data_IF_846822833499
#
_entry.id   IF_846822833499
#
_cell.length_a   1.000
_cell.length_b   1.000
_cell.length_c   1.000
_cell.angle_alpha   90.00
_cell.angle_beta   90.00
_cell.angle_gamma   90.00
#
_symmetry.space_group_name_H-M   'P 1'
#
loop_
_entity.id
_entity.type
_entity.pdbx_description
1 polymer ?
#
# COMPACT_ATOMS: atom_id res chain seq x y z
N UNK A 1 -27.52 -1.19 -4.67
CA UNK A 1 -27.08 -0.85 -5.78
C UNK A 1 -26.20 0.23 -5.23
N UNK A 2 -24.93 -0.09 -5.96
CA UNK A 2 -23.87 0.94 -5.68
C UNK A 2 -24.10 2.59 -6.34
N UNK A 3 -23.93 3.34 -5.14
CA UNK A 3 -24.15 4.51 -5.47
C UNK A 3 -23.11 5.75 -6.47
N UNK A 4 -22.14 4.61 -7.26
CA UNK A 4 -21.31 4.88 -8.41
C UNK A 4 -22.04 3.94 -9.54
N UNK A 5 -21.06 4.53 -10.84
CA UNK A 5 -20.91 3.05 -11.84
C UNK A 5 -19.24 3.33 -12.60
N UNK A 6 -18.71 2.58 -12.96
CA UNK A 6 -17.69 2.30 -13.73
C UNK A 6 -17.85 2.36 -15.16
N UNK A 7 -17.47 3.88 -15.45
CA UNK A 7 -17.53 4.10 -17.03
C UNK A 7 -16.19 4.36 -17.53
N UNK A 8 -15.83 4.11 -19.05
CA UNK A 8 -14.43 4.60 -19.81
C UNK A 8 -14.61 6.12 -20.39
N UNK A 9 -13.58 6.91 -19.80
CA UNK A 9 -13.77 7.78 -19.79
C UNK A 9 -12.91 8.66 -20.71
N UNK A 10 -13.22 9.20 -21.86
CA UNK A 10 -12.27 10.24 -23.05
C UNK A 10 -10.40 10.13 -22.24
N UNK A 11 -9.54 9.57 -22.70
CA UNK A 11 -8.06 9.94 -22.03
C UNK A 11 -7.44 9.52 -21.01
N UNK A 12 -8.62 9.22 -19.96
CA UNK A 12 -8.33 8.28 -18.96
C UNK A 12 -8.56 7.38 -18.66
N UNK A 13 -9.32 6.33 -19.63
CA UNK A 13 -9.38 4.97 -19.27
C UNK A 13 -10.43 4.84 -18.41
N UNK A 14 -10.94 3.49 -17.39
CA UNK A 14 -11.90 3.34 -16.64
C UNK A 14 -12.03 4.34 -15.64
N UNK A 15 -12.91 4.80 -15.15
CA UNK A 15 -13.40 5.62 -14.12
C UNK A 15 -14.62 5.49 -13.54
N UNK A 16 -14.23 6.09 -12.25
CA UNK A 16 -15.83 5.61 -11.44
C UNK A 16 -16.71 7.13 -10.97
N UNK A 17 -17.80 6.92 -11.50
CA UNK A 17 -18.58 8.09 -11.68
C UNK A 17 -19.52 8.08 -10.49
N UNK A 18 -20.46 8.79 -9.92
CA UNK A 18 -21.45 9.21 -8.97
C UNK A 18 -22.50 9.05 -9.83
N UNK A 19 -23.34 8.26 -9.06
CA UNK A 19 -24.77 8.05 -9.87
C UNK A 19 -26.15 8.68 -9.17
N UNK A 20 -25.54 9.35 -7.66
CA UNK A 20 -26.51 9.95 -6.60
C UNK A 20 -24.95 11.42 -6.30
N UNK A 21 -25.63 12.45 -5.73
CA UNK A 21 -25.28 13.41 -4.72
C UNK A 21 -24.26 12.45 -3.54
N UNK A 22 -23.09 13.22 -3.16
CA UNK A 22 -22.71 12.78 -1.96
C UNK A 22 -22.66 13.53 -1.02
N UNK A 23 -22.53 13.86 -0.12
CA UNK A 23 -22.20 15.09 1.33
C UNK A 23 -21.10 14.68 1.54
N UNK A 24 -20.53 15.91 2.38
CA UNK A 24 -19.01 15.50 2.85
C UNK A 24 -18.81 14.50 4.09
N UNK A 25 -18.14 13.83 4.07
CA UNK A 25 -17.63 12.23 4.84
C UNK A 25 -18.94 11.26 4.64
N UNK A 26 -19.63 11.47 3.69
CA UNK A 26 -20.54 10.53 3.10
C UNK A 26 -19.42 8.99 2.86
N UNK A 27 -19.85 7.93 3.40
CA UNK A 27 -19.32 6.49 2.76
C UNK A 27 -19.92 6.63 1.22
N UNK A 28 -18.82 5.92 0.43
CA UNK A 28 -19.32 5.98 -1.02
C UNK A 28 -19.03 3.96 -0.60
N UNK A 29 -18.14 3.79 -0.39
CA UNK A 29 -18.47 2.86 -0.20
C UNK A 29 -17.28 1.73 0.59
N UNK A 30 -17.59 0.23 1.19
CA UNK A 30 -16.41 -0.35 2.11
C UNK A 30 -16.53 -1.74 1.13
N UNK A 31 -14.52 -2.19 0.99
CA UNK A 31 -14.29 -3.12 0.03
C UNK A 31 -13.56 -3.90 1.04
N UNK A 32 -13.49 -5.38 1.07
CA UNK A 32 -12.17 -5.79 1.43
C UNK A 32 -11.61 -6.46 0.32
N UNK A 33 -10.28 -6.44 0.67
CA UNK A 33 -8.86 -6.90 0.19
C UNK A 33 -9.21 -8.01 -1.46
N UNK A 34 -9.04 -7.78 -2.58
CA UNK A 34 -8.95 -9.29 -3.08
C UNK A 34 -7.80 -10.09 -2.49
N UNK A 35 -6.66 -9.39 -2.32
CA UNK A 35 -5.34 -9.75 -1.55
C UNK A 35 -4.69 -8.80 -0.85
N UNK A 36 -4.41 -8.92 0.89
CA UNK A 36 -3.78 -8.07 1.28
C UNK A 36 -2.23 -8.76 2.18
N UNK A 37 -1.74 -8.19 2.11
CA UNK A 37 0.04 -8.53 3.09
C UNK A 37 0.57 -7.88 3.81
N UNK A 38 1.02 -8.11 4.99
CA UNK A 38 2.18 -7.15 5.42
C UNK A 38 3.72 -7.09 4.93
N UNK A 39 3.81 -5.82 4.80
CA UNK A 39 5.42 -5.38 4.42
C UNK A 39 6.36 -6.24 5.02
N UNK A 40 7.64 -6.47 3.81
CA UNK A 40 8.28 -7.79 4.53
C UNK A 40 8.72 -7.06 5.42
N UNK A 41 9.98 -5.52 5.20
CA UNK A 41 10.67 -5.40 6.60
C UNK A 41 9.62 -4.93 7.96
N UNK A 42 8.59 -4.73 7.39
CA UNK A 42 7.33 -4.39 9.03
C UNK A 42 7.49 -6.11 9.83
N UNK A 43 7.33 -7.50 9.13
CA UNK A 43 7.08 -8.23 9.07
C UNK A 43 8.83 -9.24 10.21
N UNK A 44 9.83 -8.42 9.58
CA UNK A 44 11.37 -8.77 9.88
C UNK A 44 11.61 -7.75 10.86
N UNK A 45 11.48 -6.72 11.06
CA UNK A 45 11.39 -5.92 12.60
C UNK A 45 10.22 -6.22 13.81
N UNK A 46 9.62 -7.23 13.23
CA UNK A 46 8.60 -7.57 14.38
C UNK A 46 7.42 -7.22 14.41
N UNK A 47 6.81 -6.68 13.57
CA UNK A 47 5.38 -5.79 13.88
C UNK A 47 4.68 -6.97 13.74
N UNK A 48 3.71 -7.09 14.62
CA UNK A 48 2.49 -8.40 14.78
C UNK A 48 1.74 -7.65 14.08
N UNK A 49 1.06 -8.58 13.04
CA UNK A 49 -0.15 -8.55 12.79
C UNK A 49 -0.97 -9.12 12.24
N UNK A 50 -1.87 -9.66 12.20
CA UNK A 50 -3.10 -10.44 11.88
C UNK A 50 -2.94 -10.85 10.60
N UNK A 51 -2.62 -12.05 9.91
CA UNK A 51 -2.36 -13.17 8.53
C UNK A 51 -3.39 -12.45 8.06
N UNK A 52 -4.58 -12.48 8.49
CA UNK A 52 -5.84 -12.61 6.87
C UNK A 52 -6.14 -11.16 7.34
N UNK A 53 -6.27 -9.85 8.27
CA UNK A 53 -7.41 -8.81 7.96
C UNK A 53 -5.97 -7.75 8.67
N UNK A 54 -4.81 -7.43 8.50
CA UNK A 54 -3.78 -6.78 8.83
C UNK A 54 -4.28 -5.89 10.47
N UNK A 55 -4.84 -6.97 10.68
CA UNK A 55 -5.35 -5.99 12.22
C UNK A 55 -3.86 -6.16 13.15
N UNK A 56 -3.82 -5.08 14.15
CA UNK A 56 -2.48 -5.20 14.89
C UNK A 56 -2.68 -5.83 15.99
N UNK A 57 -1.67 -6.84 16.10
CA UNK A 57 -1.32 -7.47 17.65
C UNK A 57 -0.74 -7.59 18.65
N UNK A 58 -0.17 -6.15 18.28
CA UNK A 58 0.68 -5.62 19.47
C UNK A 58 -0.01 -4.37 19.83
N UNK A 59 0.11 -3.74 21.29
CA UNK A 59 -0.19 -2.82 21.92
C UNK A 59 -0.10 -1.69 21.36
N UNK A 60 -0.07 -0.56 21.83
CA UNK A 60 0.33 0.83 21.74
C UNK A 60 1.90 0.77 22.15
N UNK A 61 1.87 0.41 23.48
CA UNK A 61 3.33 0.33 24.11
C UNK A 61 4.26 -0.36 23.44
N UNK A 62 4.26 -1.60 23.50
CA UNK A 62 4.81 -2.65 22.48
C UNK A 62 5.18 -2.01 21.20
N UNK A 63 4.36 -1.38 20.08
CA UNK A 63 4.57 -0.62 18.90
C UNK A 63 5.54 0.42 19.29
N UNK A 64 5.14 1.26 19.89
CA UNK A 64 5.90 2.88 20.21
C UNK A 64 7.45 2.23 20.84
N UNK A 65 7.62 1.48 21.71
CA UNK A 65 9.00 0.98 22.10
C UNK A 65 9.66 -0.68 21.23
N UNK A 66 8.61 -1.44 20.11
CA UNK A 66 9.46 -1.82 19.01
C UNK A 66 10.32 -0.45 17.87
N UNK A 67 9.33 0.02 17.44
CA UNK A 67 9.57 1.65 16.76
C UNK A 67 10.52 2.66 16.89
N UNK A 68 10.72 2.78 18.39
CA UNK A 68 11.67 3.82 19.01
C UNK A 68 13.21 3.01 19.59
N UNK A 69 12.82 1.29 19.47
CA UNK A 69 13.82 0.50 19.90
C UNK A 69 14.55 0.78 21.55
N UNK A 70 13.49 2.00 22.36
CA UNK A 70 13.86 2.24 24.07
C UNK A 70 12.33 1.94 24.31
N UNK A 71 12.52 2.33 25.71
CA UNK A 71 11.65 2.30 26.38
C UNK A 71 10.72 3.88 26.40
N UNK A 72 9.71 4.24 25.60
CA UNK A 72 9.20 5.73 25.50
C UNK A 72 7.84 5.84 26.40
N UNK A 73 7.34 6.79 27.28
CA UNK A 73 6.26 6.80 27.95
C UNK A 73 5.30 7.29 26.97
N UNK A 74 4.15 6.46 26.99
CA UNK A 74 2.79 6.72 26.19
C UNK A 74 1.87 6.85 27.39
N UNK A 75 1.20 8.41 27.06
CA UNK A 75 -0.08 8.66 28.03
C UNK A 75 -1.51 8.29 27.70
N UNK A 76 -2.34 8.27 28.11
CA UNK A 76 -4.08 7.73 27.78
C UNK A 76 -3.88 6.38 27.08
N UNK A 77 -3.54 5.38 27.75
CA UNK A 77 -3.28 4.16 27.15
C UNK A 77 -4.53 3.93 28.01
N UNK A 78 -5.87 4.34 28.16
CA UNK A 78 -7.02 3.23 27.96
C UNK A 78 -8.02 3.71 26.64
N UNK A 79 -7.54 4.93 26.05
CA UNK A 79 -7.29 4.78 24.24
C UNK A 79 -6.86 3.83 23.81
N UNK A 80 -5.79 3.83 23.99
CA UNK A 80 -5.31 1.93 23.00
C UNK A 80 -6.03 1.41 22.05
N UNK A 81 -6.01 1.19 20.69
CA UNK A 81 -7.16 0.81 19.94
C UNK A 81 -7.19 -0.47 20.10
N UNK A 82 -6.24 -1.25 20.69
CA UNK A 82 -5.87 -2.65 20.46
C UNK A 82 -6.54 -3.58 21.40
N UNK A 83 -6.57 -2.96 22.32
CA UNK A 83 -7.19 -3.49 23.46
C UNK A 83 -8.74 -4.66 23.23
N UNK A 84 -9.51 -3.91 22.23
CA UNK A 84 -10.89 -5.21 22.15
C UNK A 84 -9.86 -6.19 21.88
N UNK A 85 -9.16 -6.62 20.94
CA UNK A 85 -8.51 -7.93 20.31
C UNK A 85 -7.63 -8.48 20.92
N UNK A 86 -7.19 -8.11 21.31
CA UNK A 86 -5.58 -8.92 22.05
C UNK A 86 -5.70 -9.57 22.45
N UNK A 87 -7.03 -10.07 23.58
CA UNK A 87 -7.15 -10.88 24.26
C UNK A 87 -7.79 -12.19 23.73
N UNK A 88 -7.82 -12.08 22.34
CA UNK A 88 -8.22 -12.95 21.74
C UNK A 88 -7.73 -13.93 20.17
N UNK A 89 -6.69 -13.13 20.13
CA UNK A 89 -5.44 -13.90 18.96
C UNK A 89 -5.49 -15.31 19.16
N UNK A 90 -5.63 -16.10 17.76
CA UNK A 90 -5.82 -17.72 17.54
C UNK A 90 -4.06 -17.67 16.69
N UNK A 91 -3.33 -18.85 16.54
CA UNK A 91 -2.43 -19.09 15.63
C UNK A 91 -3.08 -19.85 14.90
N UNK A 92 -1.75 -20.71 13.67
CA UNK A 92 -1.82 -21.75 13.05
C UNK A 92 -1.15 -22.30 13.67
N UNK A 93 -1.51 -24.07 14.03
CA UNK A 93 -0.84 -24.61 14.50
C UNK A 93 0.46 -25.28 14.19
N UNK A 94 0.66 -25.56 12.72
CA UNK A 94 1.72 -25.87 11.98
C UNK A 94 2.88 -24.43 11.89
N UNK A 95 2.55 -23.76 11.44
CA UNK A 95 3.47 -22.58 10.92
C UNK A 95 3.81 -21.23 11.94
N UNK A 96 2.75 -21.68 13.16
CA UNK A 96 2.58 -20.23 14.35
C UNK A 96 2.43 -18.69 13.58
N UNK A 97 1.85 -19.04 12.31
CA UNK A 97 1.33 -17.38 12.48
C UNK A 97 -0.18 -17.34 12.68
N UNK A 98 -0.19 -16.05 13.51
CA UNK A 98 -0.96 -15.09 14.19
C UNK A 98 -2.42 -14.59 13.52
N UNK A 99 -3.29 -14.51 14.30
CA UNK A 99 -4.75 -14.10 13.84
C UNK A 99 -5.32 -13.29 14.83
N UNK A 100 -6.04 -12.60 14.52
CA UNK A 100 -7.13 -11.84 15.53
C UNK A 100 -7.88 -12.38 16.40
N UNK A 101 -8.65 -13.47 15.28
CA UNK A 101 -9.71 -14.27 15.45
C UNK A 101 -9.57 -15.76 14.75
N UNK A 102 -10.44 -17.02 15.15
CA UNK A 102 -10.16 -17.62 14.80
C UNK A 102 -11.45 -17.85 13.62
N UNK A 103 -12.35 -16.58 13.23
CA UNK A 103 -13.09 -16.31 11.84
C UNK A 103 -11.62 -15.92 10.79
N UNK A 104 -10.86 -15.49 11.15
CA UNK A 104 -10.07 -14.72 10.34
C UNK A 104 -8.68 -15.86 9.70
N UNK A 105 -8.62 -17.13 11.17
CA UNK A 105 -7.72 -17.90 10.60
C UNK A 105 -8.83 -19.01 9.70
N UNK A 106 -10.07 -19.15 9.78
CA UNK A 106 -10.83 -20.08 9.57
C UNK A 106 -10.86 -19.50 7.64
N UNK A 107 -11.22 -18.48 7.89
CA UNK A 107 -11.47 -17.31 6.66
C UNK A 107 -9.71 -17.87 5.38
N UNK A 108 -8.96 -16.96 6.27
CA UNK A 108 -7.50 -17.43 5.66
C UNK A 108 -7.04 -19.12 5.48
N UNK A 109 -7.51 -20.02 5.70
CA UNK A 109 -7.20 -21.53 5.87
C UNK A 109 -8.18 -21.70 4.18
N UNK A 110 -9.28 -21.11 4.53
CA UNK A 110 -9.93 -21.44 3.21
C UNK A 110 -9.75 -20.54 2.00
N UNK A 111 -9.32 -19.56 1.84
CA UNK A 111 -8.78 -18.91 0.82
C UNK A 111 -7.19 -19.11 0.46
N UNK A 112 -6.09 -19.22 1.26
CA UNK A 112 -4.83 -19.77 0.66
C UNK A 112 -4.16 -20.19 1.69
N UNK A 113 -4.65 -19.96 3.12
CA UNK A 113 -3.57 -20.37 4.02
C UNK A 113 -3.26 -22.29 3.90
N UNK A 114 -3.83 -22.93 3.40
CA UNK A 114 -3.69 -24.45 3.34
C UNK A 114 -2.70 -24.78 2.27
N UNK A 115 -2.16 -23.79 1.25
CA UNK A 115 -1.08 -23.75 0.43
C UNK A 115 -0.23 -23.20 0.78
N UNK A 116 -0.40 -21.57 1.23
CA UNK A 116 0.71 -21.11 1.70
C UNK A 116 1.20 -21.42 3.26
N UNK A 117 0.89 -22.17 4.26
CA UNK A 117 1.26 -22.32 4.75
C UNK A 117 2.57 -23.08 4.73
N UNK A 118 3.82 -22.35 5.16
CA UNK A 118 5.22 -23.02 4.87
C UNK A 118 5.64 -23.86 6.42
N UNK A 119 4.37 -24.34 7.33
CA UNK A 119 4.50 -25.02 8.51
C UNK A 119 6.02 -24.65 9.31
N UNK A 120 6.84 -25.97 9.09
CA UNK A 120 8.15 -26.06 10.08
C UNK A 120 9.16 -24.77 9.08
N UNK A 121 9.03 -24.87 8.21
CA UNK A 121 10.32 -23.84 7.04
C UNK A 121 9.75 -22.39 7.15
N UNK A 122 8.82 -22.11 8.12
CA UNK A 122 8.40 -20.59 7.86
C UNK A 122 10.00 -19.38 8.21
N UNK A 123 10.97 -20.42 9.50
CA UNK A 123 12.12 -19.77 9.49
C UNK A 123 13.09 -20.41 8.50
N UNK A 124 13.15 -20.97 7.87
CA UNK A 124 14.00 -21.83 6.90
C UNK A 124 14.68 -20.73 5.88
N UNK A 125 15.52 -19.91 6.05
CA UNK A 125 15.90 -19.18 5.09
C UNK A 125 16.60 -19.65 3.71
N UNK A 126 16.72 -21.19 3.84
CA UNK A 126 16.63 -21.69 2.56
C UNK A 126 15.26 -22.61 1.23
N UNK A 127 14.50 -21.90 1.73
CA UNK A 127 12.73 -22.50 1.56
C UNK A 127 12.63 -21.72 -0.12
N UNK A 128 12.52 -22.04 -0.86
CA UNK A 128 12.32 -20.66 -2.01
C UNK A 128 11.48 -19.61 -1.74
N UNK A 129 10.38 -19.46 -1.04
CA UNK A 129 9.59 -18.43 -0.46
C UNK A 129 10.38 -17.18 0.26
N UNK A 130 11.19 -17.85 0.93
CA UNK A 130 11.63 -16.92 1.86
C UNK A 130 13.00 -16.47 1.13
N UNK A 131 14.01 -17.29 0.18
CA UNK A 131 14.77 -16.63 -0.71
C UNK A 131 14.61 -15.78 -1.64
N UNK A 132 12.76 -15.83 -1.99
CA UNK A 132 12.09 -14.71 -2.74
C UNK A 132 12.32 -13.49 -2.14
N UNK A 133 11.17 -13.75 -0.81
CA UNK A 133 11.26 -12.84 0.34
C UNK A 133 12.78 -11.73 0.60
N UNK A 134 14.02 -12.76 0.81
CA UNK A 134 15.21 -11.89 1.31
C UNK A 134 15.54 -11.13 -0.70
N UNK A 135 15.26 -11.61 -1.57
CA UNK A 135 15.82 -10.85 -2.93
C UNK A 135 15.06 -9.41 -2.73
N UNK A 136 13.41 -9.43 -2.41
CA UNK A 136 12.85 -8.77 -2.41
C UNK A 136 13.26 -7.21 -1.80
N UNK A 137 13.41 -7.93 -0.59
CA UNK A 137 14.12 -6.80 0.83
C UNK A 137 15.31 -6.36 0.60
N UNK A 138 16.17 -6.67 -0.16
CA UNK A 138 17.44 -6.03 -0.72
C UNK A 138 17.52 -4.87 -1.54
N UNK A 139 16.46 -5.27 -2.57
CA UNK A 139 15.47 -4.13 -3.78
C UNK A 139 15.06 -3.24 -3.24
N UNK A 140 14.21 -3.16 -2.46
CA UNK A 140 13.49 -2.80 -1.73
C UNK A 140 13.65 -2.19 -0.23
N UNK A 141 14.94 -1.49 -0.24
CA UNK A 141 14.74 -1.07 1.58
C UNK A 141 13.81 0.01 2.00
N UNK A 142 13.48 0.13 3.29
CA UNK A 142 12.52 1.08 4.02
C UNK A 142 13.00 2.46 3.38
N UNK A 143 12.02 3.16 3.37
CA UNK A 143 10.14 2.84 3.57
C UNK A 143 9.79 1.75 1.81
N UNK A 144 9.34 0.94 2.84
CA UNK A 144 8.47 -0.45 1.66
C UNK A 144 6.79 0.71 1.11
N UNK A 145 6.84 0.37 -0.11
CA UNK A 145 5.59 1.11 -0.60
C UNK A 145 5.11 -0.55 -1.63
N UNK A 146 5.40 -1.61 -1.36
CA UNK A 146 4.67 -2.95 -1.70
C UNK A 146 5.38 -4.06 -1.51
N UNK A 147 5.07 -5.29 -1.82
CA UNK A 147 5.30 -6.25 -0.76
C UNK A 147 5.56 -7.65 -2.09
N UNK A 148 6.04 -8.32 -2.20
CA UNK A 148 6.64 -9.53 -2.81
C UNK A 148 5.32 -11.05 -2.92
N UNK A 149 4.98 -10.49 -0.86
CA UNK A 149 4.74 -11.76 -0.46
C UNK A 149 2.67 -12.05 -0.96
N UNK A 150 2.77 -10.54 -0.96
CA UNK A 150 1.04 -10.49 -2.24
C UNK A 150 0.59 -11.23 -3.47
N UNK A 151 2.06 -11.45 -4.32
CA UNK A 151 1.88 -12.17 -5.36
C UNK A 151 2.03 -13.95 -5.02
N UNK A 152 2.82 -14.23 -3.73
CA UNK A 152 2.82 -15.48 -2.76
C UNK A 152 1.38 -15.84 -2.57
N UNK A 153 1.13 -14.73 -1.74
CA UNK A 153 -0.27 -15.41 -1.87
C UNK A 153 -1.49 -15.33 -2.76
N UNK A 154 -1.14 -14.23 -3.74
CA UNK A 154 -2.06 -14.92 -5.01
C UNK A 154 -1.96 -16.15 -5.52
N UNK A 155 -0.88 -16.66 -5.75
CA UNK A 155 -0.46 -18.07 -6.03
C UNK A 155 -1.14 -18.96 -5.35
N UNK A 156 -0.97 -18.97 -3.89
CA UNK A 156 -1.72 -19.72 -2.95
C UNK A 156 -3.49 -19.05 -3.35
N UNK A 157 -4.18 -18.38 -3.43
CA UNK A 157 -5.18 -18.52 -3.53
C UNK A 157 -5.54 -19.03 -4.83
N UNK A 158 -5.23 -18.70 -5.76
CA UNK A 158 -5.24 -19.29 -7.45
C UNK A 158 -5.10 -21.05 -7.17
N UNK A 159 -4.17 -21.57 -6.54
CA UNK A 159 -4.10 -23.54 -6.59
C UNK A 159 -5.18 -23.46 -5.75
N UNK A 160 -5.72 -22.98 -4.52
CA UNK A 160 -6.73 -23.90 -3.70
C UNK A 160 -8.26 -22.62 -4.15
N UNK A 161 -8.23 -22.37 -5.28
CA UNK A 161 -9.44 -21.63 -6.07
C UNK A 161 -10.46 -23.07 -6.51
N UNK A 162 -11.08 -23.33 -6.15
CA UNK A 162 -12.07 -24.14 -6.91
C UNK A 162 -12.73 -23.46 -8.14
N UNK A 163 -12.24 -22.20 -8.28
CA UNK A 163 -13.21 -21.21 -9.44
C UNK A 163 -11.92 -20.28 -10.19
N UNK A 164 -10.84 -21.17 -11.10
CA UNK A 164 -10.07 -20.14 -11.28
C UNK A 164 -10.00 -19.35 -12.54
N UNK A 165 -11.10 -19.83 -13.10
CA UNK A 165 -11.58 -18.66 -14.37
C UNK A 165 -12.22 -17.29 -13.52
N UNK A 166 -13.10 -17.48 -12.73
CA UNK A 166 -13.19 -16.03 -12.14
C UNK A 166 -12.41 -15.47 -11.33
N UNK A 167 -11.42 -16.46 -10.58
CA UNK A 167 -9.95 -15.69 -10.10
C UNK A 167 -9.15 -14.84 -11.44
N UNK A 168 -8.78 -15.72 -12.23
CA UNK A 168 -7.98 -14.87 -13.51
C UNK A 168 -8.43 -14.07 -13.97
N UNK A 169 -9.97 -14.15 -14.26
CA UNK A 169 -10.98 -12.65 -14.50
C UNK A 169 -11.03 -11.58 -14.20
N UNK A 170 -11.03 -11.61 -11.87
CA UNK A 170 -10.86 -10.50 -11.14
C UNK A 170 -8.82 -9.87 -11.03
N UNK A 171 -8.08 -10.99 -11.44
CA UNK A 171 -6.72 -10.20 -11.43
C UNK A 171 -6.39 -9.96 -12.83
N UNK A 172 -7.01 -10.41 -14.06
CA UNK A 172 -6.72 -9.88 -15.27
C UNK A 172 -7.67 -8.08 -15.38
N UNK A 173 -8.45 -7.99 -14.31
CA UNK A 173 -8.92 -6.52 -14.12
C UNK A 173 -8.28 -5.22 -13.67
N UNK A 174 -7.00 -5.50 -13.31
CA UNK A 174 -6.50 -4.56 -12.40
C UNK A 174 -5.16 -3.91 -13.71
N UNK A 175 -5.09 -2.86 -13.66
CA UNK A 175 -4.24 -2.29 -14.40
C UNK A 175 -2.62 -2.81 -14.59
N UNK A 176 -2.31 -3.66 -15.36
CA UNK A 176 -1.01 -3.67 -15.82
C UNK A 176 -0.40 -2.57 -16.84
N UNK A 177 -0.37 -2.09 -17.15
CA UNK A 177 0.69 -0.82 -17.46
C UNK A 177 1.54 -0.75 -17.67
N UNK A 178 3.06 -1.42 -17.37
CA UNK A 178 4.58 -1.21 -17.54
C UNK A 178 5.29 -0.46 -18.28
N UNK A 179 4.60 0.32 -19.21
CA UNK A 179 4.95 1.11 -20.45
C UNK A 179 4.05 1.82 -21.02
N UNK A 180 3.40 3.18 -21.10
CA UNK A 180 3.25 3.84 -21.60
C UNK A 180 3.81 4.24 -23.11
N UNK A 181 3.19 3.92 -24.00
CA UNK A 181 3.80 3.95 -25.40
C UNK A 181 3.55 5.22 -26.28
N UNK A 182 2.57 5.58 -26.11
CA UNK A 182 1.94 6.92 -26.48
C UNK A 182 2.28 8.19 -26.07
N UNK A 183 3.28 8.25 -24.64
CA UNK A 183 3.21 9.21 -23.50
C UNK A 183 4.86 9.12 -23.36
N UNK A 184 5.12 7.65 -24.21
CA UNK A 184 7.21 6.76 -23.82
C UNK A 184 7.56 7.27 -22.43
N UNK A 185 6.43 6.84 -21.51
CA UNK A 185 6.74 6.74 -20.11
C UNK A 185 7.13 4.90 -19.85
N UNK A 186 7.85 4.78 -19.06
CA UNK A 186 8.29 2.87 -18.16
C UNK A 186 7.85 3.67 -16.83
N UNK A 187 7.78 2.30 -16.36
CA UNK A 187 7.79 2.20 -14.99
C UNK A 187 9.28 1.93 -14.24
N UNK A 188 9.19 2.76 -12.85
CA UNK A 188 10.66 2.80 -12.08
C UNK A 188 11.38 1.58 -12.15
N UNK A 189 10.74 0.76 -11.96
CA UNK A 189 10.92 -0.35 -11.76
C UNK A 189 11.12 -1.30 -13.25
N UNK A 190 11.53 -0.72 -14.07
CA UNK A 190 11.77 -1.24 -15.94
C UNK A 190 13.36 -0.19 -16.13
N UNK A 191 13.41 0.47 -15.01
CA UNK A 191 14.96 1.10 -15.62
C UNK A 191 16.35 0.61 -15.37
N UNK A 192 17.11 0.67 -16.33
CA UNK A 192 18.02 -0.37 -16.72
C UNK A 192 19.16 -0.58 -15.39
N UNK A 193 18.89 0.55 -14.14
CA UNK A 193 19.55 0.16 -13.00
C UNK A 193 18.81 -0.88 -12.53
N UNK A 194 17.53 -1.67 -12.30
CA UNK A 194 16.83 -2.41 -11.62
C UNK A 194 16.72 -3.80 -12.61
N UNK A 195 17.66 -4.12 -14.12
CA UNK A 195 17.36 -5.21 -14.85
C UNK A 195 17.81 -6.29 -14.31
N UNK A 196 19.29 -5.86 -14.09
CA UNK A 196 19.86 -7.67 -13.30
C UNK A 196 19.33 -7.66 -11.44
N UNK A 197 18.62 -7.03 -10.86
CA UNK A 197 17.67 -7.09 -9.90
C UNK A 197 16.53 -7.95 -10.16
N UNK A 198 16.30 -7.15 -11.15
CA UNK A 198 14.67 -7.73 -11.56
C UNK A 198 14.39 -8.91 -12.45
N UNK A 199 16.14 -9.30 -12.56
CA UNK A 199 16.10 -11.39 -13.19
C UNK A 199 16.31 -12.24 -12.00
N UNK A 200 17.56 -11.52 -10.93
CA UNK A 200 17.25 -12.88 -10.23
C UNK A 200 16.14 -12.60 -9.30
N UNK A 201 15.21 -11.18 -9.16
CA UNK A 201 13.72 -11.79 -8.52
C UNK A 201 13.15 -12.88 -9.51
N UNK A 202 12.80 -12.59 -10.64
CA UNK A 202 12.67 -13.69 -11.58
C UNK A 202 12.57 -15.07 -11.30
N UNK A 203 13.87 -15.42 -11.34
CA UNK A 203 14.52 -16.47 -11.41
C UNK A 203 14.50 -16.71 -9.95
N UNK A 204 14.03 -15.95 -8.66
CA UNK A 204 13.87 -16.75 -7.24
C UNK A 204 12.29 -17.28 -7.79
N UNK A 205 11.56 -16.35 -8.13
CA UNK A 205 9.73 -16.11 -8.21
C UNK A 205 9.58 -17.76 -8.82
N UNK A 206 10.40 -18.13 -10.30
CA UNK A 206 10.14 -19.77 -10.92
C UNK A 206 10.67 -20.66 -9.97
N UNK A 207 11.78 -20.07 -9.17
CA UNK A 207 12.24 -21.40 -7.86
C UNK A 207 10.89 -21.76 -7.00
N UNK A 208 10.52 -21.06 -6.65
CA UNK A 208 9.44 -20.90 -6.02
C UNK A 208 8.00 -21.69 -6.20
N UNK A 209 7.77 -21.43 -7.49
CA UNK A 209 6.92 -21.83 -7.91
C UNK A 209 6.65 -22.45 -9.56
N UNK A 210 7.68 -23.45 -9.43
CA UNK A 210 7.88 -24.55 -10.26
C UNK A 210 6.99 -25.47 -10.83
N UNK A 211 5.96 -25.89 -10.05
CA UNK A 211 4.50 -26.90 -10.28
C UNK A 211 3.67 -26.59 -12.03
N UNK A 212 3.55 -27.62 -12.03
CA UNK A 212 2.94 -27.37 -13.72
C UNK A 212 1.89 -26.31 -13.36
N UNK A 213 1.38 -26.70 -12.09
CA UNK A 213 0.13 -25.62 -11.95
C UNK A 213 0.39 -24.23 -12.41
N UNK A 214 1.56 -23.93 -11.81
CA UNK A 214 2.28 -22.44 -12.36
C UNK A 214 2.49 -21.80 -13.21
N UNK A 215 2.94 -23.03 -14.39
CA UNK A 215 3.49 -22.53 -15.79
C UNK A 215 3.08 -21.50 -16.66
N UNK A 216 1.54 -21.15 -15.98
CA UNK A 216 1.05 -19.99 -16.80
C UNK A 216 1.92 -18.30 -16.16
N UNK A 217 2.19 -18.92 -15.22
CA UNK A 217 2.56 -17.60 -13.98
C UNK A 217 3.97 -17.03 -14.06
N UNK A 218 4.91 -18.26 -14.26
CA UNK A 218 6.52 -18.51 -14.79
C UNK A 218 6.51 -17.94 -15.99
N UNK A 219 5.85 -17.53 -16.54
CA UNK A 219 6.79 -16.82 -18.05
C UNK A 219 7.13 -15.35 -17.63
N UNK A 220 8.51 -14.98 -18.38
CA UNK A 220 8.79 -13.59 -18.15
C UNK A 220 7.59 -12.61 -17.97
N UNK A 221 6.69 -12.48 -19.45
CA UNK A 221 5.71 -11.90 -19.64
C UNK A 221 4.60 -11.48 -18.58
N UNK A 222 4.47 -12.86 -18.18
CA UNK A 222 3.36 -13.05 -17.20
C UNK A 222 4.00 -12.57 -15.65
N UNK A 223 5.02 -12.84 -15.28
CA UNK A 223 5.95 -12.33 -14.09
C UNK A 223 6.46 -10.78 -14.04
N UNK A 224 6.29 -10.23 -15.56
CA UNK A 224 6.29 -8.37 -15.57
C UNK A 224 4.38 -7.72 -15.19
N UNK A 225 3.66 -8.64 -16.07
CA UNK A 225 1.96 -8.01 -15.46
C UNK A 225 1.94 -8.29 -14.46
N UNK A 226 2.19 -9.37 -13.34
CA UNK A 226 2.11 -9.17 -11.96
C UNK A 226 2.68 -8.41 -11.56
N UNK A 227 3.81 -7.83 -11.62
CA UNK A 227 4.51 -6.90 -11.25
C UNK A 227 4.11 -5.53 -11.21
N UNK A 228 3.48 -5.42 -12.93
CA UNK A 228 2.79 -3.94 -12.86
C UNK A 228 1.57 -3.83 -12.43
N UNK A 229 0.41 -4.85 -11.70
CA UNK A 229 -0.29 -5.24 -11.25
C UNK A 229 -0.10 -4.56 -9.93
N UNK A 230 0.83 -5.33 -9.14
CA UNK A 230 1.45 -4.67 -7.97
C UNK A 230 1.60 -3.47 -7.88
N UNK A 231 2.78 -2.95 -9.12
CA UNK A 231 2.96 -1.20 -9.16
C UNK A 231 2.16 -0.40 -8.73
N UNK A 232 1.36 -0.68 -10.32
CA UNK A 232 -0.09 0.10 -10.51
C UNK A 232 -1.09 0.28 -9.42
N UNK A 233 -1.56 -0.66 -8.69
CA UNK A 233 -2.58 -0.57 -7.79
C UNK A 233 -2.45 -0.91 -6.47
N UNK A 234 -1.78 -1.22 -6.28
CA UNK A 234 -1.26 -1.38 -4.99
C UNK A 234 -2.00 -0.59 -3.81
N UNK A 235 -3.03 -0.26 -2.72
CA UNK A 235 -3.08 0.42 -1.78
C UNK A 235 -2.17 0.23 -0.62
N UNK A 236 -1.77 1.11 -0.12
CA UNK A 236 -1.17 0.89 1.51
C UNK A 236 -2.22 1.08 2.38
N UNK A 237 -2.05 0.23 3.13
CA UNK A 237 -2.82 -0.29 4.79
C UNK A 237 -2.87 0.05 6.04
N UNK A 238 -2.96 1.49 5.69
CA UNK A 238 -2.93 2.62 7.06
C UNK A 238 -3.79 1.71 8.62
N UNK A 239 -2.23 0.64 9.20
CA UNK A 239 -3.31 -0.21 10.70
C UNK A 239 -2.14 0.24 11.68
N UNK A 240 -1.50 1.19 11.67
CA UNK A 240 -0.47 1.70 12.86
C UNK A 240 -1.28 1.77 13.72
N UNK A 241 -0.81 1.14 14.84
CA UNK A 241 -1.37 1.89 16.11
C UNK A 241 -0.60 2.82 16.58
N UNK A 242 -0.32 3.19 16.50
CA UNK A 242 0.64 4.87 17.00
C UNK A 242 -0.57 5.76 16.11
N UNK A 243 -0.54 5.79 14.98
CA UNK A 243 -1.36 7.05 14.43
C UNK A 243 -2.80 6.55 14.65
N UNK A 244 -3.16 5.31 14.86
CA UNK A 244 -4.67 5.47 15.26
C UNK A 244 -4.97 5.83 16.82
N UNK A 245 -3.90 5.68 17.29
CA UNK A 245 -3.92 6.31 18.89
C UNK A 245 -3.79 7.67 18.93
N UNK A 246 -3.27 8.39 18.29
CA UNK A 246 -3.37 9.47 17.40
C UNK A 246 -4.17 10.59 17.75
N UNK A 247 -4.51 10.07 16.05
CA UNK A 247 -6.13 9.95 15.68
C UNK A 247 -7.03 10.17 16.58
N UNK A 248 -7.20 9.13 17.97
CA UNK A 248 -8.19 9.19 18.62
C UNK A 248 -8.19 10.10 19.85
N UNK A 249 -6.62 10.26 19.91
CA UNK A 249 -6.36 11.41 21.47
C UNK A 249 -6.87 12.95 20.82
N UNK A 250 -6.44 13.00 19.59
CA UNK A 250 -6.70 14.45 19.08
C UNK A 250 -8.10 14.62 18.85
N UNK A 251 -9.32 13.58 18.69
CA UNK A 251 -10.42 13.90 18.43
C UNK A 251 -11.09 14.27 19.93
N UNK A 252 -10.72 13.91 21.30
CA UNK A 252 -10.56 14.13 22.38
C UNK A 252 -10.84 15.62 22.84
N UNK A 253 -12.48 16.34 23.52
CA UNK A 253 -13.29 17.02 23.88
C UNK A 253 -11.93 18.06 25.18
N UNK A 254 -10.77 17.69 24.89
CA UNK A 254 -10.02 18.92 25.63
C UNK A 254 -9.57 20.16 25.57
N UNK A 255 -9.75 20.80 27.24
CA UNK A 255 -8.93 22.34 27.06
C UNK A 255 -8.04 22.28 26.45
N UNK A 256 -7.48 23.66 25.84
CA UNK A 256 -6.99 24.15 24.59
C UNK A 256 -5.31 23.35 25.07
N UNK A 257 -4.86 24.51 26.24
CA UNK A 257 -3.74 24.07 27.04
C UNK A 257 -3.39 22.56 27.22
N UNK A 258 -4.32 21.77 27.39
CA UNK A 258 -4.30 20.06 27.68
C UNK A 258 -4.10 19.74 25.98
N UNK A 259 -4.70 20.02 25.22
CA UNK A 259 -4.62 19.86 23.86
C UNK A 259 -2.85 20.22 23.47
N UNK A 260 -2.43 21.34 23.30
CA UNK A 260 -1.08 21.57 23.26
C UNK A 260 -0.31 20.98 24.05
N UNK A 261 -0.47 20.34 25.27
CA UNK A 261 0.99 19.79 25.84
C UNK A 261 0.63 18.13 24.91
N UNK A 262 -0.68 17.21 24.96
CA UNK A 262 -1.03 16.32 24.08
C UNK A 262 0.14 16.33 22.62
N UNK A 263 -0.18 17.48 22.24
CA UNK A 263 0.34 17.52 20.57
C UNK A 263 1.97 17.92 21.23
N UNK A 264 2.58 18.22 21.91
CA UNK A 264 4.08 18.30 22.35
C UNK A 264 4.41 16.26 22.51
N UNK A 265 3.41 16.22 23.29
CA UNK A 265 4.31 14.35 23.35
C UNK A 265 4.20 13.67 22.57
N UNK A 266 2.55 13.92 21.62
CA UNK A 266 3.09 12.88 20.19
C UNK A 266 3.76 13.55 19.58
N UNK A 267 4.45 15.02 18.72
CA UNK A 267 5.34 15.09 18.67
C UNK A 267 6.89 14.19 19.12
N UNK A 268 6.92 14.25 20.27
CA UNK A 268 8.32 13.97 20.98
C UNK A 268 8.06 12.53 20.69
N UNK A 269 7.35 11.82 21.01
CA UNK A 269 6.94 10.21 20.42
C UNK A 269 7.50 9.72 19.34
N UNK A 270 6.72 10.62 18.10
CA UNK A 270 7.26 10.74 16.70
C UNK A 270 8.92 10.73 16.43
N UNK A 271 9.41 12.37 17.28
CA UNK A 271 10.86 12.66 17.31
C UNK A 271 11.34 11.33 17.59
N UNK A 272 11.27 10.59 18.82
CA UNK A 272 11.55 9.44 19.69
C UNK A 272 11.44 8.14 18.43
N UNK A 273 10.42 8.21 17.73
CA UNK A 273 10.31 6.83 16.75
C UNK A 273 11.48 6.95 15.98
N UNK A 274 11.27 8.90 14.92
CA UNK A 274 12.08 8.95 13.85
C UNK A 274 13.74 8.73 14.30
N UNK A 275 14.01 8.63 15.74
CA UNK A 275 15.78 8.65 15.58
C UNK A 275 15.69 7.47 15.52
N UNK A 276 15.57 6.49 15.16
CA UNK A 276 15.49 4.71 15.03
C UNK A 276 15.24 4.41 14.04
N UNK A 277 14.14 4.46 13.94
CA UNK A 277 12.73 4.39 12.36
C UNK A 277 13.05 5.00 11.04
N UNK A 278 13.86 5.96 11.21
CA UNK A 278 13.85 6.75 10.31
C UNK A 278 12.40 7.32 9.82
N UNK A 279 12.09 7.44 8.41
CA UNK A 279 11.00 7.74 7.77
C UNK A 279 10.11 6.59 7.67
N UNK A 280 8.81 6.76 9.21
CA UNK A 280 8.12 5.83 9.20
C UNK A 280 6.78 5.93 8.43
N UNK A 281 6.63 5.53 7.59
CA UNK A 281 5.43 5.23 6.53
C UNK A 281 3.86 4.72 7.65
N UNK A 282 2.72 5.54 8.05
CA UNK A 282 1.80 4.70 8.95
C UNK A 282 1.34 3.69 8.53
N UNK A 283 1.73 2.98 7.23
CA UNK A 283 1.53 1.95 6.62
C UNK A 283 2.12 0.51 6.84
N UNK A 284 1.59 -0.43 6.95
CA UNK A 284 1.66 -1.61 7.81
C UNK A 284 2.01 -2.76 6.52
N UNK A 285 1.46 -2.33 5.43
CA UNK A 285 1.17 -3.46 4.56
C UNK A 285 0.71 -3.31 3.32
N UNK A 286 0.06 -3.57 2.05
CA UNK A 286 -0.19 -3.79 0.85
C UNK A 286 -1.95 -4.48 0.47
N UNK A 287 -2.63 -4.13 -0.01
CA UNK A 287 -3.45 -4.86 -0.70
C UNK A 287 -3.90 -4.02 -1.89
N UNK A 288 -4.44 -5.42 -3.00
CA UNK A 288 -5.12 -5.19 -4.38
C UNK A 288 -6.78 -4.93 -3.98
N UNK A 289 -7.08 -4.17 -4.44
CA UNK A 289 -8.98 -3.83 -4.24
C UNK A 289 -9.08 -3.89 -5.12
N UNK A 290 -10.62 -4.14 -5.87
CA UNK A 290 -11.22 -4.77 -7.45
C UNK A 290 -12.03 -3.69 -7.58
N UNK A 291 -12.27 -2.67 -6.89
CA UNK A 291 -13.35 -1.57 -7.08
C UNK A 291 -12.34 -0.20 -6.89
N UNK A 292 -11.78 -0.06 -5.81
CA UNK A 292 -10.93 1.15 -5.37
C UNK A 292 -9.65 0.97 -6.39
N UNK A 293 -9.22 0.02 -7.15
CA UNK A 293 -7.97 0.26 -8.25
C UNK A 293 -8.77 0.84 -9.52
N UNK A 294 -10.04 1.22 -9.42
CA UNK A 294 -10.81 1.86 -10.96
C UNK A 294 -11.15 3.36 -10.92
N UNK A 295 -10.66 3.56 -9.55
CA UNK A 295 -10.84 5.49 -9.30
C UNK A 295 -9.58 6.04 -9.76
N UNK A 296 -9.48 7.07 -10.28
CA UNK A 296 -8.55 7.87 -11.15
C UNK A 296 -7.77 8.56 -10.01
N UNK A 297 -6.82 8.78 -10.55
CA UNK A 297 -5.56 10.13 -9.72
C UNK A 297 -6.68 11.51 -9.94
N UNK A 298 -6.80 12.30 -8.81
CA UNK A 298 -6.80 13.71 -9.05
C UNK A 298 -5.84 14.81 -7.66
N UNK A 299 -4.60 15.63 -8.12
CA UNK A 299 -4.07 16.55 -7.37
C UNK A 299 -5.14 17.27 -6.19
N UNK A 300 -6.56 17.28 -7.06
CA UNK A 300 -7.55 17.99 -6.02
C UNK A 300 -8.68 17.08 -6.16
N UNK A 301 -8.27 15.65 -4.91
CA UNK A 301 -9.51 14.58 -4.75
C UNK A 301 -10.24 15.14 -4.20
N UNK A 302 -11.90 14.35 -4.88
CA UNK A 302 -13.06 14.87 -3.90
C UNK A 302 -13.67 13.46 -3.18
N UNK A 303 -13.05 12.38 -3.34
CA UNK A 303 -12.94 11.51 -2.07
C UNK A 303 -10.98 10.82 -1.58
N UNK A 304 -11.23 10.45 -0.57
CA UNK A 304 -10.10 9.55 0.06
C UNK A 304 -10.15 8.45 0.34
N UNK A 305 -9.53 7.10 0.52
CA UNK A 305 -9.23 6.25 0.88
C UNK A 305 -8.63 6.03 2.42
N UNK A 306 -9.76 5.25 3.27
CA UNK A 306 -9.34 5.11 5.14
C UNK A 306 -9.90 3.46 5.31
N UNK A 307 -9.11 3.56 6.28
CA UNK A 307 -9.16 2.17 7.10
C UNK A 307 -9.77 2.21 9.02
N UNK A 308 -10.34 2.78 9.14
CA UNK A 308 -10.93 3.00 10.26
C UNK A 308 -11.22 2.13 11.34
N UNK A 309 -11.67 1.21 10.99
CA UNK A 309 -11.73 -0.41 11.48
C UNK A 309 -10.40 -1.10 12.01
N UNK A 310 -9.24 -0.33 12.07
CA UNK A 310 -7.82 -1.38 12.25
C UNK A 310 -7.55 -2.61 11.46
N UNK A 311 -8.25 -2.48 10.20
CA UNK A 311 -7.51 -3.40 9.51
C UNK A 311 -7.33 -3.41 8.25
N UNK A 312 -7.56 -4.34 6.78
CA UNK A 312 -7.57 -4.44 5.63
C UNK A 312 -8.69 -3.60 4.53
N UNK A 313 -9.99 -3.31 5.72
CA UNK A 313 -11.20 -3.25 4.95
C UNK A 313 -11.17 -1.57 4.47
N UNK A 314 -11.13 -1.36 3.20
CA UNK A 314 -11.13 -0.21 2.55
C UNK A 314 -12.31 1.12 2.69
N UNK A 315 -12.27 1.90 3.89
CA UNK A 315 -13.59 2.93 2.93
C UNK A 315 -13.44 4.13 2.56
N UNK A 316 -13.98 4.46 1.62
CA UNK A 316 -13.80 5.51 0.72
C UNK A 316 -14.80 6.29 0.99
N UNK A 317 -14.42 7.90 1.40
CA UNK A 317 -15.64 8.67 1.87
C UNK A 317 -15.08 10.18 0.95
N UNK A 318 -16.18 10.50 1.12
CA UNK A 318 -16.64 12.55 0.22
C UNK A 318 -15.45 12.91 0.79
N UNK A 319 -14.73 13.54 0.40
CA UNK A 319 -13.91 14.75 0.66
C UNK A 319 -14.75 15.94 0.92
N UNK A 320 -15.35 16.25 -0.05
CA UNK A 320 -15.91 17.38 -0.95
C UNK A 320 -17.28 16.76 -1.22
N UNK A 321 -18.13 18.04 -1.38
CA UNK A 321 -19.68 17.58 -2.14
C UNK A 321 -19.57 17.00 -3.57
N UNK A 322 -19.83 15.43 -4.22
CA UNK A 322 -20.05 15.22 -5.61
C UNK A 322 -21.11 14.96 -5.99
N UNK A 323 -21.33 15.82 -6.94
CA UNK A 323 -22.53 15.84 -7.37
C UNK A 323 -22.36 14.24 -8.33
N UNK A 324 -24.19 13.96 -8.42
CA UNK A 324 -24.25 12.92 -9.29
C UNK A 324 -23.99 13.57 -11.30
N UNK A 325 -22.93 12.20 -11.50
CA UNK A 325 -22.27 12.24 -12.48
C UNK A 325 -20.90 12.64 -12.96
N UNK A 326 -20.44 13.45 -11.64
CA UNK A 326 -19.29 13.65 -11.56
C UNK A 326 -18.07 12.46 -10.96
N UNK A 327 -17.10 12.36 -12.07
CA UNK A 327 -15.86 11.70 -11.30
C UNK A 327 -15.77 11.44 -9.80
N UNK A 328 -15.29 10.12 -9.48
CA UNK A 328 -14.40 10.15 -7.89
C UNK A 328 -13.47 9.90 -8.34
N UNK A 329 -12.98 10.88 -7.51
CA UNK A 329 -10.89 10.92 -7.46
C UNK A 329 -10.45 10.66 -6.19
N UNK A 330 -9.52 9.55 -6.12
CA UNK A 330 -8.85 9.62 -4.89
C UNK A 330 -7.03 10.77 -5.00
N UNK A 331 -6.56 10.80 -4.31
CA UNK A 331 -4.33 11.07 -4.64
C UNK A 331 -4.34 9.83 -4.93
N UNK A 332 -3.28 9.95 -5.26
CA UNK A 332 -2.01 8.75 -5.60
C UNK A 332 -0.79 9.10 -4.86
N UNK A 333 -0.33 10.66 -4.63
CA UNK A 333 0.50 11.19 -4.08
C UNK A 333 -0.20 11.26 -2.48
N UNK A 334 0.83 11.34 -1.41
CA UNK A 334 0.88 11.63 0.08
C UNK A 334 0.57 13.52 -0.23
N UNK A 335 0.14 14.07 1.27
CA UNK A 335 -0.20 15.32 0.85
C UNK A 335 1.42 16.70 1.23
N UNK A 336 2.28 15.63 1.60
CA UNK A 336 3.09 16.29 1.73
C UNK A 336 3.81 16.76 -0.10
N UNK A 337 3.42 15.61 -0.85
CA UNK A 337 3.74 15.74 -2.44
C UNK A 337 3.27 16.43 -3.07
N UNK A 338 1.56 16.10 -2.70
CA UNK A 338 0.62 17.25 -2.95
C UNK A 338 0.88 18.32 -3.22
N UNK A 339 1.53 19.30 -2.21
CA UNK A 339 1.92 19.89 -1.79
C UNK A 339 3.01 20.68 -2.38
N UNK A 340 3.49 19.64 -3.37
CA UNK A 340 4.95 20.04 -4.38
C UNK A 340 4.42 20.83 -5.83
N UNK A 341 5.74 21.26 -6.09
CA UNK A 341 5.37 21.61 -7.51
C UNK A 341 4.34 21.14 -8.60
N UNK A 342 4.32 21.41 -9.98
CA UNK A 342 3.43 20.78 -10.28
C UNK A 342 4.59 19.70 -11.18
N UNK A 343 6.16 20.24 -11.53
CA UNK A 343 6.61 19.58 -12.11
C UNK A 343 7.33 18.02 -11.02
N UNK A 344 7.43 18.27 -10.16
CA UNK A 344 7.47 17.44 -8.86
C UNK A 344 6.57 16.20 -8.95
N UNK A 345 4.92 16.32 -9.02
CA UNK A 345 4.03 15.86 -8.89
C UNK A 345 3.69 14.85 -10.02
N UNK A 346 4.35 15.68 -11.53
CA UNK A 346 4.32 14.88 -12.53
C UNK A 346 5.49 14.15 -12.83
N UNK A 347 6.97 14.33 -12.31
CA UNK A 347 7.49 13.48 -12.40
C UNK A 347 7.12 12.15 -11.43
N UNK A 348 6.67 12.18 -10.38
CA UNK A 348 6.29 10.87 -9.44
C UNK A 348 5.30 9.72 -10.02
N UNK A 349 3.99 10.87 -10.83
CA UNK A 349 2.86 10.20 -11.20
C UNK A 349 3.41 9.31 -12.55
N UNK A 350 4.01 10.03 -13.43
CA UNK A 350 5.17 9.06 -14.84
C UNK A 350 5.71 7.84 -14.25
N UNK A 351 6.59 8.05 -12.84
CA UNK A 351 7.82 6.77 -12.45
C UNK A 351 6.66 5.76 -12.15
N UNK A 352 5.72 6.30 -11.47
CA UNK A 352 4.92 4.65 -11.00
C UNK A 352 3.57 5.04 -11.20
N UNK A 353 2.85 5.67 -11.95
CA UNK A 353 1.39 5.34 -12.37
C UNK A 353 1.44 5.33 -13.67
N UNK A 354 1.97 5.72 -14.85
CA UNK A 354 2.54 5.87 -16.23
C UNK A 354 1.60 7.01 -16.93
N UNK A 355 0.93 8.24 -16.35
CA UNK A 355 0.67 8.55 -16.74
C UNK A 355 0.91 10.47 -16.44
N UNK A 356 0.22 10.95 -16.95
CA UNK A 356 0.70 12.66 -16.64
C UNK A 356 -0.97 12.95 -15.97
N UNK A 357 -0.79 13.84 -15.34
CA UNK A 357 -1.63 14.46 -14.38
C UNK A 357 -2.49 15.63 -15.01
N UNK A 358 -3.92 15.62 -15.64
CA UNK A 358 -4.41 16.61 -16.20
C UNK A 358 -5.75 17.61 -15.24
N UNK A 359 -5.30 16.97 -14.29
CA UNK A 359 -6.44 17.64 -13.22
C UNK A 359 -6.62 19.10 -13.25
N UNK A 360 -7.79 20.07 -12.22
CA UNK A 360 -8.07 21.30 -12.46
C UNK A 360 -6.61 22.40 -11.63
N UNK A 361 -5.97 21.32 -10.60
CA UNK A 361 -4.69 22.07 -10.30
C UNK A 361 -2.66 21.95 -11.29
N UNK A 362 -3.21 20.46 -11.56
CA UNK A 362 -2.04 20.65 -12.79
C UNK A 362 -2.51 21.67 -14.15
N UNK A 363 -3.36 22.04 -14.34
CA UNK A 363 -4.09 22.74 -15.74
C UNK A 363 -3.99 24.25 -14.96
N UNK A 364 -4.15 24.69 -13.90
CA UNK A 364 -3.81 25.72 -13.27
C UNK A 364 -2.01 26.17 -13.61
N UNK A 365 -1.23 25.60 -13.09
CA UNK A 365 -0.19 25.57 -13.08
C UNK A 365 0.84 25.51 -14.20
N UNK A 366 0.12 25.31 -15.41
CA UNK A 366 0.42 24.28 -16.44
C UNK A 366 1.74 25.69 -16.87
N UNK A 367 1.76 26.77 -17.03
CA UNK A 367 2.66 28.41 -16.65
C UNK A 367 3.73 28.30 -15.89
N UNK A 368 3.80 27.39 -14.78
CA UNK A 368 4.50 27.50 -13.81
C UNK A 368 6.02 27.02 -14.29
N UNK A 369 6.67 27.57 -13.79
CA UNK A 369 8.69 27.16 -14.35
C UNK A 369 8.69 25.81 -13.71
N UNK A 370 9.23 25.30 -14.42
CA UNK A 370 9.62 23.84 -14.10
C UNK A 370 11.11 23.50 -13.51
N UNK A 371 10.50 24.27 -12.05
CA UNK A 371 11.85 23.99 -10.82
C UNK A 371 11.29 23.42 -9.50
N UNK A 372 12.67 22.13 -9.45
CA UNK A 372 12.36 21.44 -7.93
C UNK A 372 13.12 22.80 -7.03
N UNK A 373 12.85 22.86 -5.56
CA UNK A 373 12.99 23.73 -4.32
C UNK A 373 14.84 22.99 -4.37
N UNK A 374 15.96 23.59 -4.20
CA UNK A 374 16.93 22.98 -3.91
C UNK A 374 16.85 22.11 -2.42
N UNK A 375 15.87 22.23 -2.01
CA UNK A 375 15.67 21.09 -0.82
C UNK A 375 14.81 19.82 -1.22
N UNK A 376 14.26 19.53 -2.01
CA UNK A 376 14.25 18.41 -3.48
C UNK A 376 15.42 17.32 -3.94
N UNK A 377 16.62 18.05 -3.61
CA UNK A 377 17.78 17.81 -4.41
C UNK A 377 18.47 16.28 -2.99
N UNK A 378 17.98 16.67 -1.88
CA UNK A 378 18.87 15.25 -0.83
C UNK A 378 17.91 14.37 -0.94
N UNK A 379 16.88 14.26 -1.38
CA UNK A 379 16.50 12.51 -2.06
C UNK A 379 16.52 12.32 -3.54
N UNK A 380 17.68 13.22 -4.20
CA UNK A 380 17.65 13.18 -5.39
C UNK A 380 19.08 12.50 -5.64
N UNK A 381 19.91 12.41 -4.37
CA UNK A 381 21.71 11.91 -4.41
C UNK A 381 22.17 10.46 -4.87
N UNK A 382 20.74 9.88 -5.48
CA UNK A 382 20.45 8.55 -5.56
C UNK A 382 20.46 8.28 -7.59
N UNK A 383 20.04 9.63 -7.68
CA UNK A 383 19.83 9.29 -9.37
C UNK A 383 20.21 11.02 -10.13
N UNK A 384 21.00 11.59 -9.79
CA UNK A 384 21.72 12.70 -10.40
C UNK A 384 22.93 12.28 -11.93
N UNK A 385 21.78 12.63 -13.06
CA UNK A 385 22.26 12.03 -14.14
C UNK A 385 22.17 14.29 -14.83
N UNK A 386 23.29 14.81 -15.12
CA UNK A 386 23.67 15.54 -15.93
C UNK A 386 23.64 14.79 -17.40
N UNK A 387 22.40 15.78 -18.33
CA UNK A 387 22.19 15.77 -19.46
C UNK A 387 22.80 16.60 -20.07
N UNK A 388 23.91 16.88 -19.79
CA UNK A 388 24.71 17.40 -20.49
C UNK A 388 25.74 16.83 -22.34
N UNK A 389 25.00 16.51 -22.95
CA UNK A 389 25.62 16.31 -24.45
C UNK A 389 25.07 17.05 -25.58
N UNK A 390 25.24 18.31 -25.45
CA UNK A 390 25.27 19.07 -26.73
C UNK A 390 26.70 19.53 -27.42
N UNK A 391 26.41 18.56 -28.36
CA UNK A 391 27.33 18.87 -29.53
C UNK A 391 28.94 19.20 -29.49
N UNK A 392 30.20 18.54 -29.98
CA UNK A 392 30.78 18.38 -31.20
C UNK A 392 31.03 16.99 -31.99
#
# INVERSE_FOLDING_TARGET
MNHFEIRELEGKGRAMVATKDFVVDEIIFEEEPFVSHQFSWNAAYGYAACDHCMRPLETLVENVHRLANKPVAVPLLEHDPTTPWLQQFTQCQRCKVRYCSEDCMVEAKKRYHRVACMGAFRNDDTHPINVLNEIWKKMHYPPETGTIMLIVRLMAMYEQSSKKAEFLEQLQSFQALIINREQKIYHKMLGENFEQQMEQLYGAFCNAFKSEEFAMFTTPDAFKTLMGILGTNSQGIATSVLAQWVTKVSDLPLPEADKTQLDQVIDDIYAKVGEFAGEFLNNEGSGLYILQSKINHSCVPNAQSTFPYSNDIVVLKALTPIQKGQEICISYLDDCQLERSRHSRHKMLRENYIFICECPKCRAQASDPDVTSDEEDDDDEMDDYDDDDEMD
#
